data_IF_386033234985
#
_entry.id   IF_386033234985
#
_cell.length_a   1.000
_cell.length_b   1.000
_cell.length_c   1.000
_cell.angle_alpha   90.00
_cell.angle_beta   90.00
_cell.angle_gamma   90.00
#
_symmetry.space_group_name_H-M   'P 1'
#
loop_
_entity.id
_entity.type
_entity.pdbx_description
1 polymer ?
#
# COMPACT_ATOMS: atom_id res chain seq x y z
N UNK A 1 -9.42 2.98 6.27
CA UNK A 1 -8.29 3.06 6.55
C UNK A 1 -7.83 3.25 5.53
N UNK A 2 -6.42 3.78 5.26
CA UNK A 2 -5.76 4.45 4.37
C UNK A 2 -4.26 4.12 4.56
N UNK A 3 -3.75 3.18 3.35
CA UNK A 3 -2.48 2.90 3.88
C UNK A 3 -1.36 3.36 2.89
N UNK A 4 -0.11 4.71 3.73
CA UNK A 4 0.61 5.66 2.96
C UNK A 4 1.81 5.18 3.77
N UNK A 5 2.29 3.58 2.79
CA UNK A 5 3.88 2.62 3.17
C UNK A 5 4.51 3.90 1.39
N UNK A 6 5.59 5.03 1.93
CA UNK A 6 6.38 5.43 1.40
C UNK A 6 7.97 5.00 1.44
N UNK A 7 8.35 3.81 0.76
CA UNK A 7 7.95 2.94 -0.27
C UNK A 7 8.23 1.58 -0.12
N UNK A 8 7.38 0.72 0.17
CA UNK A 8 7.41 -0.91 0.55
C UNK A 8 8.85 -1.70 -0.36
N UNK A 9 10.25 -1.77 0.12
CA UNK A 9 10.96 -2.47 -0.69
C UNK A 9 11.94 -1.33 -1.68
N UNK A 10 11.65 0.03 -1.52
CA UNK A 10 12.38 0.66 -2.16
C UNK A 10 13.63 1.60 -1.70
N UNK A 11 14.75 1.60 -2.08
CA UNK A 11 15.43 2.69 -1.67
C UNK A 11 15.28 4.14 -2.04
N UNK A 12 14.18 4.10 -2.60
CA UNK A 12 14.44 5.21 -3.77
C UNK A 12 13.16 6.79 -2.50
N UNK A 13 13.10 6.38 -1.52
CA UNK A 13 11.75 6.73 -0.42
C UNK A 13 12.43 8.22 -0.08
N UNK A 14 11.82 8.42 1.12
CA UNK A 14 12.36 9.68 1.98
C UNK A 14 13.67 9.05 2.68
N UNK A 15 15.12 10.26 2.41
CA UNK A 15 16.26 9.55 3.36
C UNK A 15 15.55 9.34 5.03
N UNK A 16 16.42 8.04 5.02
CA UNK A 16 16.61 7.45 6.37
C UNK A 16 15.08 6.47 6.44
N UNK A 17 14.40 6.54 5.41
CA UNK A 17 13.78 5.24 5.74
C UNK A 17 14.53 3.61 5.15
N UNK A 18 13.32 3.10 6.35
CA UNK A 18 14.09 1.54 6.65
C UNK A 18 13.45 0.68 5.25
N UNK A 19 14.32 -0.11 4.83
CA UNK A 19 13.89 -1.16 3.25
C UNK A 19 14.45 -2.74 3.51
N UNK A 20 13.49 -3.18 2.97
CA UNK A 20 14.05 -4.52 2.74
C UNK A 20 13.20 -4.85 1.21
N UNK A 21 13.77 -6.26 0.65
CA UNK A 21 13.06 -6.88 -0.63
C UNK A 21 11.93 -7.69 0.04
N UNK A 22 12.06 -8.21 1.14
CA UNK A 22 10.95 -8.92 2.24
C UNK A 22 9.42 -7.77 2.27
N UNK A 23 9.96 -6.43 2.06
CA UNK A 23 9.02 -5.38 2.09
C UNK A 23 7.76 -5.74 1.10
N UNK A 24 8.21 -6.04 -0.19
CA UNK A 24 7.30 -6.81 -1.24
C UNK A 24 5.89 -7.38 -0.87
N UNK A 25 6.13 -8.48 -0.38
CA UNK A 25 5.50 -9.59 0.04
C UNK A 25 4.90 -8.91 1.31
N UNK A 26 5.67 -8.23 2.19
CA UNK A 26 5.04 -8.08 3.62
C UNK A 26 4.02 -7.17 3.16
N UNK A 27 4.03 -6.38 2.13
CA UNK A 27 3.19 -5.03 2.39
C UNK A 27 1.89 -5.71 1.75
N UNK A 28 1.84 -6.93 0.57
CA UNK A 28 0.36 -8.06 0.43
C UNK A 28 0.13 -8.68 1.39
N UNK A 29 0.62 -9.20 2.69
CA UNK A 29 0.70 -9.93 3.71
C UNK A 29 -0.05 -8.64 4.45
N UNK A 30 -0.08 -7.70 4.67
CA UNK A 30 -0.32 -6.05 5.59
C UNK A 30 -1.64 -5.94 5.39
N UNK A 31 -1.92 -5.93 3.85
CA UNK A 31 -3.26 -5.46 3.31
C UNK A 31 -4.26 -6.81 3.43
N UNK A 32 -3.68 -7.94 2.92
CA UNK A 32 -4.12 -9.11 3.68
C UNK A 32 -4.87 -9.09 4.56
N UNK A 33 -3.91 -9.26 5.80
CA UNK A 33 -4.35 -9.56 7.50
C UNK A 33 -5.65 -7.89 7.75
N UNK A 34 -4.90 -6.84 7.32
CA UNK A 34 -6.29 -5.42 7.27
C UNK A 34 -7.87 -6.03 6.81
N UNK A 35 -7.72 -6.44 5.56
CA UNK A 35 -8.70 -6.92 5.16
C UNK A 35 -9.70 -7.58 5.87
N UNK A 36 -9.06 -8.86 6.69
CA UNK A 36 -9.67 -9.99 7.28
C UNK A 36 -10.15 -9.17 8.37
N UNK A 37 -9.39 -8.55 9.07
CA UNK A 37 -9.62 -7.72 10.23
C UNK A 37 -10.88 -6.96 10.06
N UNK A 38 -10.73 -6.34 9.32
CA UNK A 38 -11.80 -4.99 9.14
C UNK A 38 -13.42 -5.63 8.72
N UNK A 39 -13.05 -6.96 7.84
CA UNK A 39 -14.75 -7.71 7.49
C UNK A 39 -14.85 -8.21 8.67
N UNK A 40 -14.60 -8.83 9.67
CA UNK A 40 -14.55 -9.43 10.64
C UNK A 40 -14.86 -8.27 12.08
N UNK A 41 -14.69 -6.85 12.22
CA UNK A 41 -15.03 -6.00 12.77
C UNK A 41 -16.35 -5.51 11.88
N UNK A 42 -16.55 -5.56 10.40
CA UNK A 42 -17.76 -5.34 9.85
C UNK A 42 -18.53 -5.83 9.85
N UNK A 43 -18.42 -7.45 9.99
CA UNK A 43 -19.95 -8.11 10.55
C UNK A 43 -20.08 -8.08 11.77
N UNK A 44 -19.31 -7.77 12.82
CA UNK A 44 -19.66 -7.71 14.26
C UNK A 44 -20.57 -6.02 14.25
N UNK A 45 -20.29 -5.15 13.69
CA UNK A 45 -20.70 -3.41 13.61
C UNK A 45 -22.14 -3.77 12.67
N UNK A 46 -22.72 -4.16 11.58
CA UNK A 46 -23.08 -4.25 10.59
C UNK A 46 -22.90 -3.17 9.32
N UNK A 47 -21.57 -2.92 9.54
CA UNK A 47 -20.99 -1.89 8.37
C UNK A 47 -19.84 -2.23 7.95
N UNK A 48 -19.78 -1.89 6.78
CA UNK A 48 -18.69 -2.36 5.76
C UNK A 48 -17.20 -0.88 5.98
N UNK A 49 -16.34 -1.40 6.18
CA UNK A 49 -15.06 -0.65 6.80
C UNK A 49 -14.31 -0.74 5.82
N UNK A 50 -13.88 0.78 4.62
CA UNK A 50 -12.87 0.58 3.41
C UNK A 50 -11.71 0.35 3.89
N UNK A 51 -10.93 -0.41 3.19
CA UNK A 51 -9.00 -0.15 3.46
C UNK A 51 -8.75 0.24 2.08
N UNK A 52 -7.99 0.93 1.83
CA UNK A 52 -7.76 1.62 0.68
C UNK A 52 -5.65 1.78 0.82
N UNK A 53 -5.26 2.23 0.11
CA UNK A 53 -3.77 2.63 -0.23
C UNK A 53 -3.70 3.60 -1.41
N UNK A 54 -2.52 4.85 -1.07
CA UNK A 54 -1.84 5.40 -1.69
C UNK A 54 -0.49 4.71 -2.30
N UNK A 55 -0.38 4.56 -3.98
CA UNK A 55 1.03 4.04 -4.34
C UNK A 55 1.68 5.04 -5.15
N UNK A 56 2.64 4.39 -5.12
CA UNK A 56 3.92 5.07 -6.27
C UNK A 56 3.07 5.05 -7.42
N UNK A 57 3.37 5.56 -8.41
CA UNK A 57 3.12 6.00 -9.32
C UNK A 57 4.68 5.96 -10.94
N UNK A 58 5.56 5.97 -9.97
CA UNK A 58 7.07 5.70 -10.54
C UNK A 58 7.30 4.56 -10.68
N UNK A 59 7.78 3.76 -11.80
CA UNK A 59 7.77 2.20 -12.10
C UNK A 59 9.15 2.04 -11.34
N UNK A 60 10.38 2.23 -11.26
CA UNK A 60 11.10 2.22 -10.29
C UNK A 60 10.51 1.17 -8.67
N UNK A 61 9.77 2.06 -7.96
CA UNK A 61 8.79 2.02 -6.91
C UNK A 61 7.64 0.82 -7.46
N UNK A 62 6.93 0.94 -8.40
CA UNK A 62 5.87 -0.07 -8.84
C UNK A 62 6.40 -1.22 -8.80
N UNK A 63 8.22 -1.73 -9.39
CA UNK A 63 8.16 -2.98 -9.59
C UNK A 63 8.38 -3.64 -7.92
N UNK A 64 8.58 -2.99 -7.14
CA UNK A 64 8.12 -3.36 -5.60
C UNK A 64 7.15 -3.94 -5.12
N UNK A 65 6.11 -3.87 -5.62
CA UNK A 65 4.81 -3.92 -5.02
C UNK A 65 4.32 -5.16 -5.90
N UNK A 66 3.28 -6.22 -5.55
CA UNK A 66 2.58 -7.24 -5.80
C UNK A 66 1.18 -6.68 -6.60
N UNK A 67 1.34 -5.83 -7.17
CA UNK A 67 -0.17 -4.79 -8.10
C UNK A 67 -0.70 -6.09 -8.59
N UNK A 68 -0.34 -7.27 -9.07
CA UNK A 68 -1.30 -8.14 -9.58
C UNK A 68 -1.58 -8.80 -8.59
N UNK A 69 -1.39 -8.76 -7.17
CA UNK A 69 -2.29 -9.08 -6.24
C UNK A 69 -3.09 -8.53 -5.06
N UNK A 70 -2.22 -6.94 -4.83
CA UNK A 70 -2.94 -6.21 -3.78
C UNK A 70 -4.06 -5.94 -4.07
N UNK A 71 -5.12 -5.92 -5.44
CA UNK A 71 -6.26 -5.37 -5.65
C UNK A 71 -7.29 -6.06 -5.36
N UNK A 72 -7.25 -7.42 -4.86
CA UNK A 72 -8.25 -7.89 -3.89
C UNK A 72 -8.39 -7.86 -2.57
N UNK A 73 -7.73 -6.96 -2.22
CA UNK A 73 -7.85 -6.53 -0.70
C UNK A 73 -8.12 -5.28 -0.77
N UNK A 74 -7.88 -4.49 -1.14
CA UNK A 74 -8.41 -2.70 -1.20
C UNK A 74 -9.84 -2.41 -2.28
N UNK A 75 -10.47 -1.59 -1.27
CA UNK A 75 -11.75 -1.38 -1.83
C UNK A 75 -11.18 -0.19 -3.16
N UNK A 76 -10.10 0.68 -2.77
CA UNK A 76 -9.80 0.99 -4.11
C UNK A 76 -8.27 1.67 -4.15
N UNK A 77 -7.43 2.31 -4.51
CA UNK A 77 -6.30 2.50 -4.48
C UNK A 77 -5.72 3.94 -5.55
N UNK A 78 -5.33 4.67 -4.53
CA UNK A 78 -5.15 5.84 -4.89
C UNK A 78 -3.34 6.25 -5.24
N UNK A 79 -3.51 6.17 -7.04
CA UNK A 79 -2.02 6.22 -7.28
C UNK A 79 -1.61 7.59 -6.98
N UNK A 80 -0.66 7.96 -6.48
CA UNK A 80 0.10 9.31 -6.50
C UNK A 80 0.87 10.21 -7.72
N UNK A 81 -0.02 10.14 -8.44
CA UNK A 81 0.19 10.32 -9.87
C UNK A 81 0.48 11.92 -10.20
N UNK A 82 1.56 12.66 -8.83
CA UNK A 82 1.94 13.96 -8.74
C UNK A 82 3.65 13.90 -8.42
N UNK A 83 4.24 14.87 -8.36
CA UNK A 83 5.21 14.51 -7.70
C UNK A 83 6.28 14.25 -8.52
N UNK A 84 6.35 14.33 -10.02
CA UNK A 84 7.22 13.71 -10.67
C UNK A 84 8.73 14.88 -10.78
N UNK A 85 8.22 15.90 -10.95
CA UNK A 85 9.30 16.88 -10.94
C UNK A 85 8.79 18.06 -9.35
N UNK A 86 10.08 18.72 -9.34
CA UNK A 86 10.78 19.24 -8.05
C UNK A 86 11.61 20.22 -8.72
N UNK A 87 12.01 21.44 -6.94
CA UNK A 87 13.04 21.50 -6.96
C UNK A 87 13.83 20.97 -6.18
N UNK A 88 13.58 19.61 -5.75
CA UNK A 88 14.57 18.92 -5.18
C UNK A 88 16.10 18.13 -6.07
#
# INVERSE_FOLDING_TARGET
>A
VDIDWEYPGSPNGHVGNHYSAADKQNFTLLLAELRAQLDAYGNQTGKRYYLTAATPAGQDKIATIETNKIGQYLDYNNVMTYDFYGAW
#
